data_IF_289012677223
#
_entry.id   IF_289012677223
#
_cell.length_a   1.000
_cell.length_b   1.000
_cell.length_c   1.000
_cell.angle_alpha   90.00
_cell.angle_beta   90.00
_cell.angle_gamma   90.00
#
_symmetry.space_group_name_H-M   'P 1'
#
loop_
_entity.id
_entity.type
_entity.pdbx_description
1 polymer ?
#
# COMPACT_ATOMS: atom_id res chain seq x y z
N UNK A 1 -34.10 41.29 -25.91
CA UNK A 1 -35.12 40.82 -27.36
C UNK A 1 -36.32 40.01 -26.21
N UNK A 2 -37.31 40.21 -27.14
CA UNK A 2 -38.71 39.22 -26.37
C UNK A 2 -38.65 37.77 -27.09
N UNK A 3 -38.76 37.08 -26.42
CA UNK A 3 -39.54 36.71 -25.37
C UNK A 3 -38.68 35.11 -24.80
N UNK A 4 -40.17 34.47 -24.07
CA UNK A 4 -41.13 34.37 -23.15
C UNK A 4 -41.32 33.44 -22.01
N UNK A 5 -42.54 32.98 -21.34
CA UNK A 5 -42.91 31.80 -20.16
C UNK A 5 -43.37 30.69 -21.20
N UNK A 6 -43.61 29.10 -20.43
CA UNK A 6 -44.87 28.64 -21.22
C UNK A 6 -44.98 27.72 -19.41
N UNK A 7 -46.33 27.87 -19.08
CA UNK A 7 -46.88 27.21 -17.82
C UNK A 7 -47.64 26.00 -18.48
N UNK A 8 -47.22 24.65 -17.86
CA UNK A 8 -48.27 23.75 -18.41
C UNK A 8 -48.95 23.36 -17.25
N UNK A 9 -49.99 23.58 -16.62
CA UNK A 9 -50.44 22.63 -15.43
C UNK A 9 -51.95 22.11 -16.19
N UNK A 10 -52.00 20.57 -15.91
CA UNK A 10 -53.35 19.61 -16.08
C UNK A 10 -53.13 18.98 -14.96
N UNK A 11 -54.93 19.01 -14.63
CA UNK A 11 -55.17 18.62 -12.94
C UNK A 11 -56.66 17.37 -13.57
N UNK A 12 -56.79 16.40 -12.57
CA UNK A 12 -57.38 15.82 -12.85
C UNK A 12 -57.27 14.22 -13.64
N UNK A 13 -57.88 13.30 -13.37
CA UNK A 13 -58.24 12.67 -12.12
C UNK A 13 -58.69 11.19 -11.79
N UNK A 14 -59.62 10.87 -10.80
CA UNK A 14 -60.32 9.81 -10.79
C UNK A 14 -59.24 8.63 -10.11
N UNK A 15 -59.95 7.84 -8.90
CA UNK A 15 -59.98 6.60 -8.76
C UNK A 15 -58.75 5.79 -8.20
N UNK A 16 -58.53 4.79 -7.01
CA UNK A 16 -59.58 4.80 -5.99
C UNK A 16 -59.29 3.47 -5.88
N UNK A 17 -58.56 2.70 -5.44
CA UNK A 17 -58.19 1.08 -4.99
C UNK A 17 -57.30 1.66 -3.37
N UNK A 18 -58.26 0.94 -2.39
CA UNK A 18 -57.23 0.88 -1.22
C UNK A 18 -56.51 -0.57 -1.15
N UNK A 19 -55.10 -0.62 -1.43
CA UNK A 19 -53.96 -1.59 -0.95
C UNK A 19 -54.33 -1.67 0.57
N UNK A 20 -54.64 -3.18 1.49
CA UNK A 20 -54.42 -3.34 2.32
C UNK A 20 -52.59 -2.39 2.69
N UNK A 21 -53.10 -0.95 3.57
CA UNK A 21 -51.63 -1.21 4.29
C UNK A 21 -50.35 -2.14 4.86
N UNK A 22 -50.38 -3.32 4.35
CA UNK A 22 -49.35 -4.12 5.09
C UNK A 22 -48.29 -2.88 6.05
N UNK A 23 -48.13 -3.01 7.01
CA UNK A 23 -47.04 -2.28 8.02
C UNK A 23 -45.91 -3.09 7.59
N UNK A 24 -44.83 -2.87 6.77
CA UNK A 24 -43.81 -3.04 6.51
C UNK A 24 -42.92 -2.55 7.46
N UNK A 25 -43.02 -2.82 9.00
CA UNK A 25 -42.41 -2.75 9.52
C UNK A 25 -40.87 -2.81 8.97
N UNK A 26 -39.46 -1.94 9.10
CA UNK A 26 -38.47 -1.93 8.79
C UNK A 26 -37.58 -3.52 9.49
N UNK A 27 -37.71 -4.14 8.53
CA UNK A 27 -36.90 -5.83 8.94
C UNK A 27 -35.99 -5.72 9.27
N UNK A 28 -35.39 -5.27 10.26
CA UNK A 28 -33.55 -5.29 10.30
C UNK A 28 -33.42 -6.53 9.93
N UNK A 29 -32.52 -6.73 8.56
CA UNK A 29 -32.39 -7.57 7.67
C UNK A 29 -31.16 -8.26 8.75
N UNK A 30 -31.55 -9.79 9.02
CA UNK A 30 -30.92 -10.06 10.23
C UNK A 30 -29.62 -10.12 9.56
N UNK A 31 -28.56 -9.88 10.10
CA UNK A 31 -27.51 -9.52 9.21
C UNK A 31 -26.79 -11.03 9.79
N UNK A 32 -26.65 -11.64 8.68
CA UNK A 32 -25.88 -13.59 8.30
C UNK A 32 -24.52 -12.83 9.44
N UNK A 33 -23.74 -13.56 10.10
CA UNK A 33 -22.51 -13.31 10.55
C UNK A 33 -21.95 -13.65 9.63
N UNK A 34 -21.15 -12.97 8.68
CA UNK A 34 -19.73 -13.23 8.11
C UNK A 34 -18.59 -12.78 8.53
N UNK A 35 -17.77 -14.05 8.41
CA UNK A 35 -16.56 -13.46 8.46
C UNK A 35 -15.70 -13.10 8.04
N UNK A 36 -14.79 -11.55 8.26
CA UNK A 36 -14.12 -10.77 7.10
C UNK A 36 -12.52 -10.66 7.87
N UNK A 37 -11.96 -10.63 7.27
CA UNK A 37 -10.31 -9.73 7.82
C UNK A 37 -10.02 -8.64 6.27
N UNK A 38 -9.96 -7.55 6.87
CA UNK A 38 -9.36 -6.27 5.76
C UNK A 38 -8.56 -6.03 6.17
N UNK A 39 -7.44 -5.97 5.17
CA UNK A 39 -6.09 -5.30 5.63
C UNK A 39 -5.50 -4.03 4.84
N UNK A 40 -5.54 -2.63 5.01
CA UNK A 40 -4.72 -1.64 4.06
C UNK A 40 -3.54 -1.48 4.61
N UNK A 41 -2.84 -0.82 3.44
CA UNK A 41 -1.19 -0.53 4.07
C UNK A 41 -0.95 0.22 2.68
N UNK A 42 -0.35 1.70 3.06
CA UNK A 42 0.49 2.56 2.08
C UNK A 42 1.55 2.98 2.54
N UNK A 43 2.64 3.07 1.46
CA UNK A 43 3.40 4.54 1.93
C UNK A 43 4.07 5.21 0.86
N UNK A 44 3.84 6.52 1.66
CA UNK A 44 4.77 8.05 0.84
C UNK A 44 5.92 7.43 -0.41
N UNK A 45 6.89 7.29 0.22
CA UNK A 45 8.14 6.83 -0.22
C UNK A 45 9.02 5.57 0.67
N UNK A 46 9.62 4.48 -0.04
CA UNK A 46 10.21 3.08 0.57
C UNK A 46 11.45 3.89 -0.07
N UNK A 47 12.02 4.03 0.95
CA UNK A 47 14.04 4.48 0.66
C UNK A 47 14.77 3.11 1.05
N UNK A 48 15.56 2.20 0.67
CA UNK A 48 16.51 1.10 0.64
C UNK A 48 17.94 1.60 0.45
N UNK A 49 18.55 1.59 1.71
CA UNK A 49 20.21 1.68 1.45
C UNK A 49 21.36 0.39 1.40
N UNK A 50 22.24 0.34 0.87
CA UNK A 50 22.94 -0.54 1.21
C UNK A 50 24.08 -0.24 0.88
N UNK A 51 25.50 -0.11 1.38
CA UNK A 51 26.69 0.15 1.31
C UNK A 51 27.77 -1.17 1.68
N UNK A 52 28.67 -1.81 1.28
CA UNK A 52 29.44 -2.81 1.54
C UNK A 52 30.51 -2.03 2.65
N UNK A 53 30.52 -1.14 2.91
CA UNK A 53 31.46 -0.08 4.35
C UNK A 53 30.36 -0.55 5.34
N UNK A 54 29.07 -0.81 5.10
CA UNK A 54 28.53 -1.21 6.59
C UNK A 54 28.86 -2.26 6.81
N UNK A 55 29.02 -2.40 8.17
CA UNK A 55 29.52 -4.34 8.91
C UNK A 55 28.54 -5.03 9.09
N UNK A 56 28.40 -6.24 8.94
CA UNK A 56 27.51 -7.13 8.52
C UNK A 56 26.14 -7.11 7.26
N UNK A 57 26.76 -5.89 6.63
CA UNK A 57 25.36 -6.25 5.27
C UNK A 57 24.58 -5.72 5.59
N UNK A 58 24.51 -4.77 6.32
CA UNK A 58 23.06 -3.97 6.98
C UNK A 58 22.49 -3.40 5.78
N UNK A 59 20.99 -3.62 5.55
CA UNK A 59 20.42 -3.02 4.61
C UNK A 59 19.09 -1.66 5.45
N UNK A 60 19.53 -0.76 5.48
CA UNK A 60 18.99 0.37 6.18
C UNK A 60 17.57 0.47 5.38
N UNK A 61 16.31 0.52 5.68
CA UNK A 61 15.23 0.33 5.16
C UNK A 61 14.25 2.10 5.95
N UNK A 62 13.76 3.17 4.83
CA UNK A 62 12.82 4.01 5.34
C UNK A 62 11.60 3.83 4.65
N UNK A 63 10.69 4.13 5.68
CA UNK A 63 9.12 4.25 5.28
C UNK A 63 8.39 6.25 5.62
N UNK A 64 8.51 6.59 4.83
CA UNK A 64 7.89 8.27 4.54
C UNK A 64 7.12 8.60 3.82
N UNK A 65 5.81 8.87 4.29
CA UNK A 65 4.97 8.65 5.38
C UNK A 65 4.47 7.09 5.68
N UNK A 66 3.89 6.66 6.63
CA UNK A 66 3.64 5.14 6.70
C UNK A 66 2.19 5.33 7.19
N UNK A 67 1.61 4.33 6.72
CA UNK A 67 -0.42 3.95 7.09
C UNK A 67 -0.27 2.52 7.23
N UNK A 68 -0.65 1.74 7.95
CA UNK A 68 -1.33 0.44 8.34
C UNK A 68 -2.84 0.60 9.03
N UNK A 69 -4.07 0.02 8.69
CA UNK A 69 -4.92 0.14 9.22
C UNK A 69 -5.87 -1.23 8.79
N UNK A 70 -5.97 -2.27 10.11
CA UNK A 70 -6.66 -3.56 9.77
C UNK A 70 -7.75 -4.08 11.15
N UNK A 71 -8.85 -4.85 10.53
CA UNK A 71 -10.09 -5.07 10.86
C UNK A 71 -10.84 -6.15 10.32
N UNK A 72 -11.16 -6.90 11.49
CA UNK A 72 -12.06 -8.06 11.64
C UNK A 72 -12.90 -8.35 12.24
N UNK A 73 -13.69 -9.60 11.77
CA UNK A 73 -15.41 -9.55 12.45
C UNK A 73 -15.30 -9.76 13.90
N UNK A 74 -13.74 -10.03 14.63
CA UNK A 74 -13.74 -10.37 16.10
C UNK A 74 -13.48 -9.25 16.82
N UNK A 75 -13.62 -8.34 16.29
CA UNK A 75 -13.59 -6.83 16.66
C UNK A 75 -11.87 -6.88 16.98
N UNK A 76 -10.94 -7.11 15.99
CA UNK A 76 -9.56 -6.64 16.06
C UNK A 76 -9.74 -5.87 15.01
N UNK A 77 -9.63 -4.68 15.57
CA UNK A 77 -9.24 -3.43 14.76
C UNK A 77 -7.93 -2.33 15.45
N UNK A 78 -6.75 -2.54 14.27
CA UNK A 78 -5.65 -2.01 14.68
C UNK A 78 -5.39 -1.02 13.15
N UNK A 79 -5.29 0.19 13.81
CA UNK A 79 -4.46 1.19 12.97
C UNK A 79 -3.24 2.15 13.65
N UNK A 80 -2.25 2.55 12.56
CA UNK A 80 -1.12 2.32 12.85
C UNK A 80 -0.64 3.54 11.79
N UNK A 81 -0.16 4.78 12.26
CA UNK A 81 0.55 6.03 11.54
C UNK A 81 2.01 6.00 11.74
N UNK A 82 2.45 6.71 11.22
CA UNK A 82 4.05 6.74 11.26
C UNK A 82 4.58 7.99 10.89
N UNK A 83 5.26 9.35 10.82
CA UNK A 83 5.78 9.33 10.06
C UNK A 83 7.17 9.57 9.27
N UNK A 84 8.21 8.91 10.04
CA UNK A 84 9.35 8.45 9.28
C UNK A 84 9.46 6.86 10.28
N UNK A 85 8.96 5.86 9.30
CA UNK A 85 9.39 3.92 9.66
C UNK A 85 10.93 3.57 10.08
N UNK A 86 11.90 4.01 10.28
CA UNK A 86 13.06 2.75 9.88
C UNK A 86 13.79 1.92 9.88
N UNK A 87 12.27 1.22 9.91
CA UNK A 87 12.56 -0.59 9.27
C UNK A 87 12.57 -1.10 10.77
N UNK A 88 11.71 -2.31 10.62
CA UNK A 88 12.13 -3.29 12.49
C UNK A 88 13.50 -3.32 12.98
N UNK A 89 14.48 -3.70 11.80
CA UNK A 89 16.01 -3.73 12.20
C UNK A 89 16.62 -2.26 12.81
N UNK A 90 16.40 -1.44 12.40
CA UNK A 90 16.62 0.08 13.17
C UNK A 90 15.91 0.28 14.54
N UNK A 91 14.32 0.21 14.31
CA UNK A 91 13.59 0.06 15.09
C UNK A 91 14.12 -0.83 16.60
N UNK A 92 14.82 -2.08 16.15
CA UNK A 92 14.63 -3.01 17.69
C UNK A 92 16.37 -2.79 18.11
N UNK A 93 17.04 -1.71 18.12
CA UNK A 93 18.14 -1.53 18.60
C UNK A 93 18.53 -0.63 19.58
N UNK A 94 18.58 -1.28 20.90
CA UNK A 94 18.52 -0.67 21.83
C UNK A 94 18.39 0.87 22.29
N UNK A 95 18.04 1.85 22.91
CA UNK A 95 18.66 3.04 23.63
C UNK A 95 19.75 3.99 22.78
N UNK A 96 20.03 3.48 21.41
CA UNK A 96 21.11 4.17 20.92
C UNK A 96 20.70 5.81 20.55
N UNK A 97 19.55 6.13 19.80
CA UNK A 97 18.63 7.47 19.31
C UNK A 97 18.83 8.72 20.26
N UNK A 98 18.64 8.34 21.39
CA UNK A 98 19.19 9.26 22.40
C UNK A 98 20.57 9.57 22.93
N UNK A 99 21.25 8.56 22.93
CA UNK A 99 22.88 8.67 23.53
C UNK A 99 23.72 9.34 21.89
N UNK A 100 23.41 9.34 21.06
CA UNK A 100 24.30 9.65 19.77
C UNK A 100 24.54 11.39 19.66
N UNK A 101 23.03 11.99 19.51
CA UNK A 101 23.35 13.42 19.03
C UNK A 101 23.67 14.58 20.29
N UNK A 102 23.46 14.06 21.29
CA UNK A 102 23.68 14.80 22.14
C UNK A 102 22.78 16.08 22.47
N UNK A 103 21.67 15.98 21.65
CA UNK A 103 20.91 17.19 21.09
C UNK A 103 19.41 16.00 22.17
N UNK A 104 18.52 16.32 22.86
CA UNK A 104 17.53 15.56 23.10
C UNK A 104 16.64 15.37 22.14
N UNK A 105 16.92 14.15 21.11
CA UNK A 105 16.26 13.47 20.43
C UNK A 105 14.78 13.59 20.68
N UNK A 106 13.61 13.84 19.98
CA UNK A 106 12.34 13.45 19.83
C UNK A 106 12.23 11.91 20.16
N UNK A 107 11.13 11.45 20.69
CA UNK A 107 11.04 10.06 21.34
C UNK A 107 10.40 9.48 19.95
N UNK A 108 11.52 9.01 18.98
CA UNK A 108 11.42 8.23 17.96
C UNK A 108 10.83 6.81 18.79
N UNK A 109 10.43 6.27 17.66
CA UNK A 109 9.90 6.42 16.29
C UNK A 109 8.63 7.15 16.23
N UNK A 110 8.21 7.75 15.32
CA UNK A 110 7.13 9.00 15.63
C UNK A 110 6.29 7.77 14.83
N UNK A 111 5.17 7.28 16.20
CA UNK A 111 4.27 6.69 15.84
C UNK A 111 3.04 6.99 16.60
N UNK A 112 2.40 6.41 16.14
CA UNK A 112 0.53 6.40 16.79
C UNK A 112 -0.21 5.70 15.91
N UNK A 113 -0.61 4.46 17.42
CA UNK A 113 -1.54 3.26 16.98
C UNK A 113 -2.23 3.17 18.24
N UNK A 114 -3.55 3.42 17.61
CA UNK A 114 -5.06 2.78 18.32
C UNK A 114 -5.46 1.46 18.11
N UNK A 115 -5.99 0.42 19.21
CA UNK A 115 -6.59 -0.76 19.49
C UNK A 115 -8.17 -0.29 19.24
N UNK A 116 -9.22 -1.37 19.12
CA UNK A 116 -10.53 -1.35 19.05
C UNK A 116 -10.61 -0.74 20.71
N UNK A 117 -11.34 -0.03 20.82
CA UNK A 117 -11.70 0.22 22.23
C UNK A 117 -10.67 1.61 22.69
N UNK A 118 -9.86 1.99 21.77
CA UNK A 118 -8.90 3.22 22.21
C UNK A 118 -9.74 4.10 21.49
N UNK A 119 -10.00 5.40 22.41
CA UNK A 119 -10.08 6.98 21.43
C UNK A 119 -9.42 7.12 20.12
N UNK A 120 -9.88 7.62 19.55
CA UNK A 120 -8.72 8.38 18.05
C UNK A 120 -7.61 8.86 18.49
N UNK A 121 -6.36 8.95 18.05
CA UNK A 121 -5.25 9.20 18.93
C UNK A 121 -4.46 10.04 17.21
N UNK A 122 -4.20 11.36 17.83
CA UNK A 122 -3.56 12.28 16.92
C UNK A 122 -2.09 12.80 17.81
N UNK A 123 -1.09 13.14 17.00
CA UNK A 123 0.26 13.33 17.32
C UNK A 123 0.98 14.45 16.06
N UNK A 124 0.98 15.45 16.56
CA UNK A 124 1.67 16.80 15.63
C UNK A 124 3.25 17.02 16.05
N UNK A 125 3.85 16.69 15.16
CA UNK A 125 5.64 17.27 14.96
C UNK A 125 5.99 18.85 14.44
N UNK A 126 7.06 19.09 14.26
CA UNK A 126 6.95 20.22 13.48
C UNK A 126 7.26 19.30 12.28
N UNK A 127 6.66 19.89 11.22
CA UNK A 127 6.81 19.34 9.47
C UNK A 127 6.01 17.61 9.84
N UNK A 128 5.29 17.37 10.62
CA UNK A 128 4.56 16.37 10.42
C UNK A 128 3.55 15.62 11.17
N UNK A 129 2.14 15.30 11.13
CA UNK A 129 1.16 14.91 11.46
C UNK A 129 0.77 13.53 11.54
N UNK A 130 0.29 13.11 12.16
CA UNK A 130 0.29 11.36 12.36
C UNK A 130 -1.62 11.14 12.47
N UNK A 131 -2.54 10.70 12.73
CA UNK A 131 -3.73 10.19 12.96
C UNK A 131 -4.14 8.60 13.64
N UNK A 132 -4.45 7.72 13.81
CA UNK A 132 -5.32 6.21 13.95
C UNK A 132 -6.40 6.36 14.69
N UNK A 133 -6.87 5.55 14.28
CA UNK A 133 -8.85 5.62 14.91
C UNK A 133 -9.18 3.92 14.98
N UNK A 134 -9.65 3.39 15.47
CA UNK A 134 -9.93 1.81 15.49
C UNK A 134 -11.68 1.72 16.26
N UNK A 135 -12.29 1.66 15.47
CA UNK A 135 -13.86 1.62 15.40
C UNK A 135 -14.31 0.00 15.00
N UNK A 136 -15.25 -0.35 15.41
CA UNK A 136 -16.43 -1.63 15.33
C UNK A 136 -16.54 -1.79 14.12
N UNK A 137 -16.72 -0.85 13.01
CA UNK A 137 -16.99 -1.05 11.46
C UNK A 137 -16.06 -0.45 10.69
N UNK A 138 -14.96 0.47 11.27
CA UNK A 138 -13.91 0.96 10.51
C UNK A 138 -12.34 0.89 11.29
N UNK A 139 -11.35 0.99 10.67
CA UNK A 139 -10.09 1.11 10.91
C UNK A 139 -9.60 2.07 9.82
N UNK A 140 -9.13 3.04 11.10
CA UNK A 140 -8.41 4.26 9.44
C UNK A 140 -6.93 4.66 10.15
N UNK A 141 -6.36 4.99 9.69
CA UNK A 141 -4.71 5.40 9.65
C UNK A 141 -4.22 6.61 8.45
N UNK A 142 -3.60 7.84 9.30
CA UNK A 142 -2.96 8.74 8.25
C UNK A 142 -1.64 9.21 8.76
N UNK A 143 -0.23 8.88 8.21
CA UNK A 143 0.52 9.98 8.18
C UNK A 143 0.38 10.78 7.29
N UNK A 144 1.23 11.75 7.48
CA UNK A 144 2.19 13.09 7.21
C UNK A 144 3.09 13.74 7.41
N UNK A 145 4.10 14.26 6.49
CA UNK A 145 5.66 14.88 6.63
C UNK A 145 5.25 15.84 5.61
N UNK A 146 5.74 17.61 5.74
CA UNK A 146 5.57 18.44 5.17
C UNK A 146 4.41 18.79 4.98
N UNK A 147 3.69 19.88 4.68
CA UNK A 147 2.27 20.96 4.66
C UNK A 147 1.89 21.09 2.84
N UNK A 148 0.31 20.79 3.30
CA UNK A 148 0.10 20.89 1.88
C UNK A 148 0.09 22.30 0.97
N UNK A 149 0.41 22.55 0.31
CA UNK A 149 0.88 21.31 -1.18
C UNK A 149 1.94 20.39 -1.08
N UNK A 150 2.92 21.36 -0.31
CA UNK A 150 4.39 20.76 -0.75
C UNK A 150 5.05 19.51 0.65
N UNK A 151 4.33 18.61 0.34
CA UNK A 151 4.61 17.14 1.40
C UNK A 151 4.34 15.92 0.40
N UNK A 152 4.31 15.04 1.73
CA UNK A 152 4.12 13.55 1.33
C UNK A 152 2.68 13.28 2.22
N UNK A 153 1.41 12.41 2.22
CA UNK A 153 0.55 11.40 2.79
C UNK A 153 0.38 10.39 2.45
N UNK A 154 -0.21 9.53 3.75
CA UNK A 154 -0.05 8.35 3.72
C UNK A 154 -1.74 7.71 4.39
N UNK A 155 -1.90 7.27 3.33
CA UNK A 155 -3.62 6.84 4.16
C UNK A 155 -4.42 5.30 3.82
N UNK A 156 -4.57 5.01 5.11
CA UNK A 156 -5.12 3.44 5.04
C UNK A 156 -6.02 3.39 5.35
N UNK A 157 -7.26 2.98 5.05
CA UNK A 157 -8.95 2.68 5.34
C UNK A 157 -9.10 1.52 5.18
N UNK A 158 -9.83 0.50 6.25
CA UNK A 158 -10.64 -0.71 6.08
C UNK A 158 -12.06 0.01 6.75
N UNK A 159 -13.09 -0.72 6.11
CA UNK A 159 -14.61 -0.06 6.62
C UNK A 159 -15.35 -1.47 6.01
N UNK A 160 -16.36 -1.34 7.14
CA UNK A 160 -17.68 -2.21 6.48
C UNK A 160 -18.63 -1.12 6.17
N UNK A 161 -19.31 -1.82 5.14
CA UNK A 161 -20.42 -0.75 5.04
C UNK A 161 -22.20 -1.18 5.30
N UNK A 162 -23.23 -0.51 5.12
CA UNK A 162 -24.35 -1.12 5.32
C UNK A 162 -24.22 -2.05 3.98
N UNK A 163 -25.14 -3.69 4.64
CA UNK A 163 -25.47 -4.48 3.93
C UNK A 163 -23.83 -5.58 3.84
N UNK A 164 -23.06 -5.45 4.45
CA UNK A 164 -21.92 -6.16 4.94
C UNK A 164 -20.73 -5.96 4.09
N UNK A 165 -20.68 -5.56 3.08
CA UNK A 165 -19.88 -5.07 2.11
C UNK A 165 -18.13 -4.58 2.96
N UNK A 166 -17.08 -4.75 2.35
CA UNK A 166 -16.33 -4.78 3.31
C UNK A 166 -15.48 -4.04 2.33
N UNK A 167 -14.57 -2.84 2.33
CA UNK A 167 -13.73 -2.10 1.54
C UNK A 167 -12.27 -1.77 2.45
N UNK A 168 -11.81 -2.06 1.50
CA UNK A 168 -10.15 -2.07 1.63
C UNK A 168 -9.42 -0.70 0.77
N UNK A 169 -8.43 -0.08 1.36
CA UNK A 169 -8.41 1.41 0.29
C UNK A 169 -6.83 1.77 1.26
N UNK A 170 -5.81 1.77 0.26
CA UNK A 170 -4.87 2.82 0.31
C UNK A 170 -4.40 3.86 0.07
N UNK A 171 -4.02 4.57 0.00
CA UNK A 171 -3.66 5.80 -0.85
C UNK A 171 -2.44 6.48 -0.44
N UNK A 172 -1.77 6.82 -1.19
CA UNK A 172 -0.44 8.03 -0.58
C UNK A 172 -0.71 9.12 -2.09
N UNK A 173 0.02 10.10 -1.22
CA UNK A 173 0.56 11.31 -1.96
C UNK A 173 1.59 11.78 -2.04
N UNK A 174 2.45 12.51 -3.33
CA UNK A 174 4.18 12.80 -2.71
C UNK A 174 3.64 14.37 -3.71
N UNK A 175 4.32 15.21 -3.22
CA UNK A 175 4.91 16.39 -4.13
C UNK A 175 5.72 17.37 -3.00
N UNK A 176 6.92 17.53 -4.20
CA UNK A 176 8.42 17.71 -4.13
C UNK A 176 8.94 16.75 -3.22
N UNK A 177 9.12 15.95 -3.81
CA UNK A 177 10.11 14.99 -3.48
C UNK A 177 11.47 15.15 -4.41
N UNK A 178 12.80 15.45 -3.69
CA UNK A 178 13.91 16.17 -4.35
C UNK A 178 14.87 14.85 -3.83
N UNK A 179 15.74 14.84 -4.38
CA UNK A 179 16.58 13.17 -4.11
C UNK A 179 18.16 13.97 -4.58
N UNK A 180 19.13 13.69 -3.94
CA UNK A 180 20.64 13.82 -4.53
C UNK A 180 20.79 14.88 -4.64
N UNK A 181 21.30 16.39 -3.72
CA UNK A 181 21.74 17.45 -4.31
C UNK A 181 20.52 17.90 -5.83
N UNK A 182 19.37 17.57 -5.70
CA UNK A 182 18.66 18.13 -7.07
C UNK A 182 18.79 17.49 -8.48
N UNK A 183 19.20 16.04 -8.06
CA UNK A 183 19.58 15.27 -8.97
C UNK A 183 18.13 14.68 -9.71
N UNK A 184 17.01 14.70 -8.80
CA UNK A 184 15.89 13.68 -8.62
C UNK A 184 14.80 14.76 -8.45
N UNK A 185 13.74 15.09 -8.92
CA UNK A 185 12.58 15.68 -8.21
C UNK A 185 11.24 14.57 -9.11
N UNK A 186 10.36 14.72 -7.86
CA UNK A 186 8.99 14.27 -8.29
C UNK A 186 8.11 14.80 -7.22
N UNK A 187 7.09 15.47 -8.32
CA UNK A 187 5.67 15.74 -7.93
C UNK A 187 4.40 15.50 -8.36
N UNK A 188 3.39 16.10 -7.44
CA UNK A 188 2.10 15.10 -7.88
C UNK A 188 1.90 13.97 -8.40
N UNK A 189 2.74 13.22 -7.54
CA UNK A 189 2.49 11.78 -7.43
C UNK A 189 1.11 11.75 -6.18
N UNK A 190 0.16 10.32 -6.97
CA UNK A 190 -1.03 10.31 -6.78
C UNK A 190 -1.31 8.59 -6.65
N UNK A 191 -1.38 7.93 -5.57
CA UNK A 191 -1.71 6.36 -6.16
C UNK A 191 -2.89 6.28 -5.23
N UNK A 192 -3.58 5.33 -5.78
CA UNK A 192 -4.76 4.63 -4.70
C UNK A 192 -5.26 3.20 -5.28
N UNK A 193 -5.21 2.48 -4.30
CA UNK A 193 -5.00 0.96 -4.13
C UNK A 193 -6.33 0.65 -3.42
N UNK A 194 -7.49 -0.17 -3.93
CA UNK A 194 -8.66 -0.44 -3.58
C UNK A 194 -10.00 -1.38 -3.41
N UNK A 195 -10.14 -2.45 -2.63
CA UNK A 195 -10.73 -3.73 -2.98
C UNK A 195 -12.00 -3.53 -2.02
N UNK A 196 -12.91 -3.66 -3.01
CA UNK A 196 -14.53 -4.28 -2.06
C UNK A 196 -14.72 -5.50 -2.30
N UNK A 197 -15.08 -6.01 -0.89
CA UNK A 197 -15.74 -7.55 -1.18
C UNK A 197 -17.41 -7.33 -1.02
N UNK A 198 -18.16 -7.32 -1.72
CA UNK A 198 -19.75 -7.90 -1.96
C UNK A 198 -20.56 -8.48 -0.65
N UNK A 199 -20.40 -8.04 0.32
CA UNK A 199 -21.55 -8.62 1.46
C UNK A 199 -22.13 -9.76 1.37
N UNK A 200 -23.20 -9.71 0.11
CA UNK A 200 -23.70 -11.16 0.70
C UNK A 200 -23.13 -12.07 -0.63
N UNK A 201 -22.23 -12.44 -1.62
CA UNK A 201 -21.66 -13.29 -2.43
C UNK A 201 -19.94 -13.34 -2.45
N UNK A 202 -19.40 -12.17 -1.52
CA UNK A 202 -17.76 -12.78 -1.18
C UNK A 202 -17.68 -12.11 -2.35
N UNK A 203 -17.94 -11.33 -3.56
CA UNK A 203 -17.01 -11.42 -4.81
C UNK A 203 -16.30 -9.80 -4.81
N UNK A 204 -15.04 -9.82 -5.11
CA UNK A 204 -13.89 -9.17 -4.88
C UNK A 204 -13.94 -8.03 -6.16
N UNK A 205 -14.03 -6.82 -6.49
CA UNK A 205 -13.53 -5.58 -6.90
C UNK A 205 -12.42 -4.91 -6.90
N UNK A 206 -11.46 -4.95 -7.38
CA UNK A 206 -10.38 -4.62 -7.26
C UNK A 206 -10.18 -3.37 -8.61
N UNK A 207 -9.76 -2.53 -8.10
CA UNK A 207 -8.79 -1.08 -8.87
C UNK A 207 -7.72 -0.68 -8.31
N UNK A 208 -6.32 -0.38 -8.89
CA UNK A 208 -5.40 0.52 -9.08
C UNK A 208 -5.61 1.71 -9.69
N UNK A 209 -4.56 3.09 -9.63
CA UNK A 209 -4.59 3.68 -10.27
C UNK A 209 -3.25 4.58 -9.50
N UNK A 210 -2.67 5.29 -10.71
CA UNK A 210 -1.51 6.01 -10.48
C UNK A 210 -1.06 6.99 -11.48
N UNK A 211 -0.80 8.14 -10.77
CA UNK A 211 -0.43 9.72 -11.70
C UNK A 211 1.07 10.36 -11.18
N UNK A 212 1.48 10.61 -11.61
CA UNK A 212 2.78 11.58 -11.10
C UNK A 212 2.62 12.64 -12.29
N UNK A 213 2.34 14.02 -11.62
CA UNK A 213 2.41 15.00 -12.23
C UNK A 213 4.10 15.19 -13.12
N UNK A 214 4.54 15.33 -12.32
CA UNK A 214 6.15 15.42 -13.11
C UNK A 214 7.31 14.73 -12.52
N UNK A 215 8.04 14.09 -12.79
CA UNK A 215 9.63 13.68 -12.82
C UNK A 215 10.18 14.27 -13.49
N UNK A 216 11.50 14.78 -12.96
CA UNK A 216 12.49 16.13 -13.62
C UNK A 216 13.81 14.83 -12.64
N UNK A 217 14.99 15.15 -13.85
CA UNK A 217 16.51 14.77 -13.24
C UNK A 217 16.84 15.71 -14.32
N UNK A 218 18.19 16.10 -13.58
CA UNK A 218 18.86 17.43 -14.69
C UNK A 218 19.70 16.62 -15.25
N UNK A 219 20.22 16.86 -15.80
CA UNK A 219 21.09 15.99 -17.01
C UNK A 219 20.14 14.89 -18.12
N UNK A 220 19.18 14.52 -17.80
CA UNK A 220 18.34 13.74 -18.23
C UNK A 220 18.26 14.07 -20.12
N UNK A 221 18.31 13.57 -20.92
CA UNK A 221 18.01 14.04 -22.40
C UNK A 221 17.64 12.73 -23.16
N UNK A 222 16.51 13.45 -23.65
CA UNK A 222 15.83 12.32 -24.70
C UNK A 222 15.20 13.06 -26.41
N UNK A 223 14.96 12.13 -26.93
CA UNK A 223 14.60 12.65 -28.60
C UNK A 223 12.95 12.31 -28.07
N UNK A 224 11.99 13.86 -28.48
CA UNK A 224 10.67 13.40 -28.56
C UNK A 224 10.55 12.60 -30.05
N UNK A 225 9.59 11.92 -29.80
CA UNK A 225 8.72 10.62 -31.00
C UNK A 225 9.04 11.93 -32.78
N UNK A 226 9.51 11.14 -33.48
CA UNK A 226 8.88 12.32 -34.85
C UNK A 226 7.67 12.06 -35.30
N UNK A 227 6.84 11.20 -34.87
CA UNK A 227 5.99 11.04 -34.70
C UNK A 227 4.58 10.28 -33.72
N UNK A 228 3.45 11.19 -33.08
CA UNK A 228 2.62 10.45 -31.99
C UNK A 228 2.45 8.76 -32.39
N UNK A 229 2.84 7.79 -31.57
CA UNK A 229 2.39 6.42 -31.51
C UNK A 229 1.09 6.06 -31.92
N UNK A 230 0.77 5.76 -32.49
CA UNK A 230 -0.33 4.98 -32.89
C UNK A 230 -1.28 4.24 -31.77
N UNK A 231 -0.68 3.63 -30.91
CA UNK A 231 -0.74 2.78 -29.83
C UNK A 231 0.37 3.05 -29.25
N UNK A 232 0.21 3.60 -27.68
CA UNK A 232 0.86 3.31 -26.74
C UNK A 232 0.96 2.20 -25.79
N UNK A 233 1.92 0.39 -26.34
CA UNK A 233 1.56 -0.28 -25.75
C UNK A 233 1.75 0.15 -24.01
N UNK A 234 0.59 -1.04 -23.90
CA UNK A 234 0.57 -1.06 -22.28
C UNK A 234 1.75 -1.84 -21.41
N UNK A 235 2.38 -1.79 -20.63
CA UNK A 235 3.22 -2.37 -19.83
C UNK A 235 3.07 -3.94 -19.79
N UNK A 236 4.33 -4.43 -20.14
CA UNK A 236 4.29 -6.18 -20.60
C UNK A 236 3.39 -7.13 -19.77
N UNK A 237 2.55 -8.22 -20.04
CA UNK A 237 0.94 -8.17 -19.40
C UNK A 237 1.79 -9.11 -18.07
N UNK A 238 0.92 -9.07 -16.93
CA UNK A 238 0.97 -9.80 -15.86
C UNK A 238 0.78 -11.48 -16.42
N UNK A 239 1.69 -12.07 -16.69
CA UNK A 239 0.60 -13.95 -16.83
C UNK A 239 -0.45 -13.98 -16.25
N UNK A 240 -1.33 -14.79 -17.30
CA UNK A 240 -2.47 -14.94 -17.10
C UNK A 240 -3.90 -13.99 -17.49
N UNK A 241 -3.43 -12.74 -16.89
CA UNK A 241 -4.36 -11.35 -17.10
C UNK A 241 -4.52 -11.21 -18.31
N UNK A 242 -6.10 -11.00 -18.66
CA UNK A 242 -5.77 -10.46 -20.11
C UNK A 242 -5.53 -8.41 -20.24
N UNK A 243 -5.08 -8.56 -20.82
CA UNK A 243 -4.12 -7.29 -21.92
C UNK A 243 -5.51 -6.43 -22.13
N UNK A 244 -5.52 -4.98 -21.33
CA UNK A 244 -6.60 -4.05 -22.01
C UNK A 244 -6.15 -3.62 -23.24
N UNK A 245 -6.94 -3.65 -24.13
CA UNK A 245 -7.12 -3.08 -25.11
C UNK A 245 -5.99 -1.76 -25.33
N UNK A 246 -5.03 -1.68 -26.01
CA UNK A 246 -4.19 -0.65 -26.12
C UNK A 246 -4.41 0.73 -26.98
N UNK A 247 -4.89 1.53 -25.99
CA UNK A 247 -5.33 3.07 -25.81
C UNK A 247 -4.68 3.21 -27.03
N UNK A 248 -5.96 3.83 -28.15
CA UNK A 248 -5.44 3.92 -29.90
C UNK A 248 -5.48 5.73 -29.43
N UNK A 249 -4.52 6.02 -30.01
CA UNK A 249 -4.75 7.42 -29.79
C UNK A 249 -4.63 8.21 -31.27
N UNK A 250 -5.61 8.82 -31.50
CA UNK A 250 -5.90 9.62 -32.99
C UNK A 250 -4.41 10.06 -33.96
N UNK A 251 -4.33 9.52 -34.64
CA UNK A 251 -2.84 9.61 -35.71
C UNK A 251 -3.22 11.13 -35.97
N UNK A 252 -2.67 12.10 -35.51
CA UNK A 252 -2.30 13.67 -35.81
C UNK A 252 -1.53 13.41 -36.85
N UNK A 253 -1.63 13.58 -37.93
CA UNK A 253 -0.57 13.51 -39.42
C UNK A 253 0.10 14.93 -39.02
N UNK A 254 -0.15 15.85 -38.12
CA UNK A 254 0.78 16.64 -37.83
C UNK A 254 1.74 16.51 -37.51
N UNK A 255 2.94 16.51 -38.08
CA UNK A 255 4.14 16.60 -37.20
C UNK A 255 3.70 17.39 -35.81
N UNK A 256 4.58 16.77 -34.86
CA UNK A 256 4.45 16.88 -33.24
C UNK A 256 5.54 17.96 -32.88
N UNK A 257 4.39 18.86 -32.97
CA UNK A 257 5.45 20.47 -32.22
C UNK A 257 6.69 19.52 -30.98
N UNK A 258 7.51 20.22 -31.91
CA UNK A 258 9.12 19.71 -31.01
C UNK A 258 9.38 18.17 -31.65
N UNK A 259 8.60 17.16 -32.24
CA UNK A 259 9.12 15.85 -32.84
C UNK A 259 10.30 16.10 -33.42
N UNK A 260 11.37 15.25 -33.58
CA UNK A 260 12.45 14.88 -33.74
C UNK A 260 13.61 15.59 -32.93
N UNK A 261 13.27 16.20 -32.42
CA UNK A 261 14.35 17.04 -31.16
C UNK A 261 14.75 16.42 -30.19
N UNK A 262 15.70 16.21 -29.69
CA UNK A 262 16.24 16.18 -28.37
C UNK A 262 15.87 17.61 -27.52
N UNK A 263 15.41 16.97 -26.24
CA UNK A 263 14.95 18.23 -25.21
C UNK A 263 15.94 17.78 -24.12
N UNK A 264 16.38 18.90 -23.09
CA UNK A 264 17.03 18.79 -22.44
C UNK A 264 16.15 19.04 -20.63
N UNK A 265 16.60 18.01 -19.82
CA UNK A 265 15.47 18.22 -18.39
C UNK A 265 13.92 18.09 -18.84
N UNK A 266 13.64 17.15 -19.37
CA UNK A 266 12.31 17.38 -19.34
C UNK A 266 11.60 16.77 -18.30
N UNK A 267 10.25 17.98 -18.28
CA UNK A 267 9.37 17.59 -16.76
C UNK A 267 8.47 16.08 -17.69
N UNK A 268 8.65 15.13 -17.29
CA UNK A 268 8.02 13.93 -17.61
C UNK A 268 6.98 13.50 -17.19
N UNK A 269 5.68 13.50 -16.69
CA UNK A 269 4.76 12.93 -16.35
C UNK A 269 4.63 11.40 -16.14
N UNK A 270 3.11 10.82 -15.55
CA UNK A 270 2.88 9.40 -15.61
C UNK A 270 1.22 9.48 -15.61
N UNK A 271 0.14 8.53 -16.30
CA UNK A 271 -0.57 8.38 -15.72
C UNK A 271 -1.24 7.45 -15.93
N UNK A 272 -1.32 6.38 -15.04
CA UNK A 272 -2.32 4.62 -15.28
C UNK A 272 -1.82 3.98 -17.01
N UNK A 273 -0.57 3.91 -16.61
CA UNK A 273 -0.02 3.11 -17.41
C UNK A 273 1.20 3.96 -18.54
N UNK A 274 0.60 5.09 -19.16
CA UNK A 274 1.05 6.20 -20.40
C UNK A 274 2.14 7.63 -19.16
N UNK A 275 3.13 7.20 -20.24
CA UNK A 275 4.34 8.40 -20.08
C UNK A 275 3.86 9.87 -20.69
N UNK A 276 4.17 10.86 -20.24
CA UNK A 276 3.79 11.68 -21.18
C UNK A 276 5.19 13.01 -20.99
N UNK A 277 5.61 13.62 -22.13
CA UNK A 277 6.53 14.93 -21.77
C UNK A 277 5.24 16.32 -21.67
N UNK A 278 5.51 17.13 -20.36
CA UNK A 278 4.96 18.31 -20.47
C UNK A 278 5.64 19.40 -21.34
N UNK A 279 5.13 19.80 -22.25
CA UNK A 279 6.20 21.07 -23.02
C UNK A 279 5.24 21.95 -22.80
N UNK A 280 6.11 23.00 -22.47
CA UNK A 280 6.15 24.44 -22.79
C UNK A 280 5.28 25.39 -23.73
N UNK A 281 3.67 25.16 -24.08
CA UNK A 281 3.29 26.30 -25.28
C UNK A 281 2.83 27.79 -24.14
N UNK A 282 2.28 28.16 -25.09
CA UNK A 282 1.77 29.77 -24.61
C UNK A 282 0.64 29.53 -24.31
N UNK A 283 0.12 28.45 -23.75
CA UNK A 283 -0.84 28.47 -22.51
C UNK A 283 -0.96 27.08 -22.00
N UNK A 284 -1.90 26.39 -22.16
CA UNK A 284 -1.63 25.22 -21.46
C UNK A 284 -0.49 24.24 -21.40
N UNK A 285 0.02 23.09 -21.00
CA UNK A 285 1.05 22.47 -21.24
C UNK A 285 0.42 21.21 -21.93
N UNK A 286 0.87 21.13 -23.00
CA UNK A 286 1.06 20.04 -24.21
C UNK A 286 1.51 18.73 -23.43
N UNK A 287 0.55 17.83 -23.43
CA UNK A 287 1.11 16.65 -22.84
C UNK A 287 1.58 15.72 -23.94
N UNK A 288 2.49 15.23 -24.68
CA UNK A 288 2.95 14.30 -25.69
C UNK A 288 3.65 13.07 -25.05
N UNK A 289 2.67 12.21 -25.42
CA UNK A 289 2.47 10.44 -24.98
C UNK A 289 4.40 10.21 -25.41
N UNK A 290 4.94 9.45 -24.67
CA UNK A 290 5.51 8.81 -24.41
C UNK A 290 6.26 7.08 -24.55
N UNK A 291 6.97 6.51 -25.02
CA UNK A 291 7.03 5.17 -25.09
C UNK A 291 7.78 5.24 -24.08
N UNK A 292 7.41 3.70 -22.95
CA UNK A 292 7.97 4.03 -21.90
C UNK A 292 9.84 3.27 -21.90
N UNK A 293 9.95 2.55 -22.96
CA UNK A 293 11.41 2.03 -23.50
C UNK A 293 12.16 3.69 -23.37
N UNK A 294 11.80 4.40 -24.24
CA UNK A 294 12.65 5.79 -24.57
C UNK A 294 12.35 6.32 -23.30
N UNK A 295 11.72 6.50 -22.50
CA UNK A 295 11.81 7.10 -20.93
C UNK A 295 12.97 6.71 -19.88
N UNK A 296 12.98 4.93 -20.32
CA UNK A 296 13.62 3.97 -19.19
C UNK A 296 14.97 4.16 -19.74
N UNK A 297 15.72 3.87 -20.82
CA UNK A 297 16.45 4.50 -21.97
C UNK A 297 17.17 6.24 -21.15
N UNK A 298 16.40 7.26 -21.64
CA UNK A 298 17.12 8.09 -21.14
C UNK A 298 17.27 8.49 -19.21
N UNK A 299 16.60 7.42 -18.30
CA UNK A 299 16.91 7.33 -17.16
C UNK A 299 18.43 6.78 -16.79
N UNK A 300 18.43 5.55 -17.44
CA UNK A 300 19.48 4.69 -17.89
C UNK A 300 20.70 5.46 -17.87
N UNK A 301 20.50 6.66 -18.74
CA UNK A 301 21.25 7.41 -19.69
C UNK A 301 21.76 8.59 -18.70
N UNK A 302 21.29 8.62 -17.27
CA UNK A 302 21.18 9.45 -16.69
C UNK A 302 21.60 8.47 -15.37
N UNK A 303 22.12 8.02 -15.25
CA UNK A 303 22.38 6.97 -14.26
C UNK A 303 21.70 6.57 -13.22
N UNK A 304 20.02 6.61 -13.72
CA UNK A 304 19.23 5.97 -12.67
C UNK A 304 18.75 4.47 -13.55
N UNK A 305 18.41 3.78 -13.01
CA UNK A 305 17.55 1.94 -13.17
C UNK A 305 16.45 3.39 -12.82
N UNK A 306 15.41 2.76 -13.72
CA UNK A 306 13.79 2.84 -13.19
C UNK A 306 13.64 1.67 -14.21
N UNK A 307 12.22 0.87 -12.99
CA UNK A 307 11.41 -0.26 -13.05
C UNK A 307 9.98 0.14 -12.56
N UNK A 308 9.46 -0.19 -13.80
CA UNK A 308 7.83 -0.35 -13.39
C UNK A 308 6.86 -1.59 -13.13
N UNK A 309 6.30 -1.66 -11.59
CA UNK A 309 5.77 -2.96 -11.38
C UNK A 309 3.75 -2.50 -11.57
N UNK A 310 3.35 -3.29 -12.92
CA UNK A 310 1.99 -3.12 -12.71
C UNK A 310 1.41 -3.75 -11.19
N UNK A 311 0.30 -3.54 -11.83
CA UNK A 311 -0.65 -3.49 -9.99
C UNK A 311 -0.86 -5.51 -10.26
N UNK A 312 -1.10 -6.16 -9.34
CA UNK A 312 -0.91 -7.50 -9.06
C UNK A 312 -1.91 -8.06 -8.36
N UNK A 313 -3.17 -9.13 -9.20
CA UNK A 313 -4.01 -9.20 -7.87
C UNK A 313 -3.24 -10.33 -6.81
N UNK A 314 -4.07 -10.99 -5.60
CA UNK A 314 -3.72 -11.79 -5.37
C UNK A 314 -5.35 -12.02 -4.80
N UNK A 315 -5.54 -13.67 -4.53
CA UNK A 315 -6.78 -14.36 -4.20
C UNK A 315 -7.65 -13.02 -3.38
N UNK A 316 -7.12 -12.88 -2.41
CA UNK A 316 -8.16 -11.84 -1.32
C UNK A 316 -7.98 -10.38 -1.38
N UNK A 317 -6.83 -9.83 -2.64
CA UNK A 317 -6.74 -8.40 -2.56
C UNK A 317 -5.92 -7.98 -4.21
N UNK A 318 -5.44 -7.19 -3.82
CA UNK A 318 -4.34 -6.09 -4.58
C UNK A 318 -2.72 -5.42 -4.41
N UNK A 319 -2.27 -5.84 -4.89
CA UNK A 319 -1.25 -4.78 -4.91
C UNK A 319 -0.82 -3.96 -6.47
N UNK A 320 -0.76 -2.76 -5.43
CA UNK A 320 -0.96 -1.53 -6.52
C UNK A 320 0.33 -1.30 -7.07
N UNK A 321 0.05 -1.05 -8.13
CA UNK A 321 1.11 -0.12 -8.77
C UNK A 321 2.23 0.35 -8.67
N UNK A 322 3.09 0.67 -8.73
CA UNK A 322 4.50 1.25 -8.02
C UNK A 322 5.68 1.31 -9.19
N UNK A 323 6.17 2.36 -8.47
CA UNK A 323 7.81 2.97 -9.13
C UNK A 323 8.83 2.87 -8.37
N UNK A 324 10.20 1.91 -8.95
CA UNK A 324 11.36 1.61 -8.23
C UNK A 324 12.52 2.20 -9.17
N UNK A 325 12.70 3.00 -8.48
CA UNK A 325 14.13 3.99 -9.28
C UNK A 325 15.35 3.51 -7.99
N UNK A 326 16.71 2.91 -8.95
CA UNK A 326 18.15 2.84 -8.48
C UNK A 326 19.07 4.03 -8.64
N UNK A 327 19.35 4.17 -7.79
CA UNK A 327 21.01 5.35 -8.08
C UNK A 327 21.94 4.89 -6.95
N UNK A 328 22.96 5.52 -7.29
CA UNK A 328 24.39 5.57 -6.56
C UNK A 328 24.16 7.28 -6.34
N UNK A 329 23.91 7.44 -4.92
CA UNK A 329 24.74 8.40 -4.21
C UNK A 329 26.68 8.39 -3.97
N UNK A 330 27.25 9.60 -4.48
CA UNK A 330 27.93 9.95 -4.61
C UNK A 330 29.11 9.54 -2.97
N UNK A 331 30.08 9.05 -2.98
CA UNK A 331 31.03 8.55 -1.74
C UNK A 331 30.94 10.14 -1.02
N UNK A 332 30.43 9.72 0.39
CA UNK A 332 30.72 10.60 1.29
C UNK A 332 32.06 11.55 1.74
N UNK A 333 32.24 12.29 1.90
CA UNK A 333 33.37 13.40 2.48
C UNK A 333 33.95 12.07 3.39
N UNK A 334 35.39 11.97 3.00
CA UNK A 334 36.72 10.93 3.51
C UNK A 334 36.17 10.50 4.85
N UNK A 335 35.67 9.45 5.30
CA UNK A 335 35.25 9.12 6.46
C UNK A 335 35.79 7.39 7.01
N UNK A 336 35.83 7.01 8.16
CA UNK A 336 36.28 6.25 8.54
C UNK A 336 35.31 4.80 8.11
N UNK A 337 33.87 4.89 7.94
CA UNK A 337 32.65 3.75 8.30
C UNK A 337 32.00 3.72 7.01
N UNK A 338 31.69 4.96 6.27
CA UNK A 338 31.30 4.67 4.88
C UNK A 338 32.27 5.38 4.18
N UNK A 339 32.61 4.34 3.10
CA UNK A 339 33.62 4.39 2.03
C UNK A 339 33.09 3.75 0.32
N UNK A 340 33.08 4.10 -0.54
CA UNK A 340 32.81 4.01 -1.63
C UNK A 340 31.36 5.22 -2.08
N UNK A 341 30.98 4.66 -3.59
CA UNK A 341 29.45 4.69 -3.26
C UNK A 341 28.43 3.79 -2.77
N UNK A 342 27.30 4.87 -2.33
CA UNK A 342 26.08 4.20 -1.44
C UNK A 342 25.02 3.67 -2.81
N UNK A 343 24.49 2.81 -3.28
CA UNK A 343 23.23 2.20 -3.90
C UNK A 343 22.07 2.47 -2.83
N UNK A 344 21.06 3.34 -3.73
CA UNK A 344 19.79 3.99 -3.10
C UNK A 344 18.84 3.32 -4.08
N UNK A 345 17.96 2.64 -3.76
CA UNK A 345 16.66 1.92 -4.41
C UNK A 345 15.44 2.82 -3.54
N UNK A 346 14.87 3.85 -4.70
CA UNK A 346 13.42 4.69 -4.15
C UNK A 346 12.53 3.65 -4.78
N UNK A 347 11.28 2.91 -3.71
CA UNK A 347 10.13 2.91 -4.41
C UNK A 347 9.23 4.33 -3.72
N UNK A 348 8.14 3.97 -5.04
CA UNK A 348 7.15 5.19 -4.50
C UNK A 348 5.56 4.39 -5.15
N UNK A 349 4.58 4.64 -4.55
CA UNK A 349 3.48 4.94 -4.96
C UNK A 349 2.55 3.25 -4.58
N UNK A 350 3.44 2.40 -4.18
CA UNK A 350 3.15 1.02 -3.88
C UNK A 350 2.04 1.54 -2.79
N UNK A 351 1.00 0.56 -2.76
CA UNK A 351 -0.02 0.38 -1.84
C UNK A 351 -0.55 -1.19 -1.55
N UNK A 352 -1.35 -1.46 -0.98
CA UNK A 352 -1.56 -3.09 -0.45
C UNK A 352 -2.68 -3.02 0.03
N UNK A 353 -3.89 -3.16 -0.37
CA UNK A 353 -5.52 -3.57 0.28
C UNK A 353 -6.10 -4.88 -0.31
N UNK A 354 -6.20 -5.95 0.60
CA UNK A 354 -6.92 -7.01 1.11
C UNK A 354 -8.14 -7.23 1.94
N UNK A 355 -9.27 -8.17 1.12
CA UNK A 355 -10.11 -8.10 1.79
C UNK A 355 -10.65 -10.05 1.74
N UNK A 356 -10.27 -10.22 3.01
CA UNK A 356 -11.03 -12.22 3.12
C UNK A 356 -11.76 -11.84 3.54
N UNK A 357 -13.31 -11.90 2.82
CA UNK A 357 -14.46 -12.06 3.37
C UNK A 357 -15.12 -13.73 2.97
N UNK A 358 -15.73 -14.16 4.10
CA UNK A 358 -16.88 -15.74 3.87
C UNK A 358 -17.87 -15.41 3.93
N UNK A 359 -18.56 -15.09 2.82
CA UNK A 359 -19.74 -15.67 2.90
C UNK A 359 -20.45 -16.47 3.94
N UNK A 360 -21.42 -16.60 4.45
CA UNK A 360 -21.97 -18.02 5.32
C UNK A 360 -22.85 -18.66 4.34
N UNK A 361 -22.70 -19.67 3.43
CA UNK A 361 -23.14 -20.02 3.16
C UNK A 361 -24.39 -20.64 3.79
N UNK A 362 -25.90 -20.00 3.99
CA UNK A 362 -26.93 -20.26 5.04
C UNK A 362 -27.74 -21.42 3.93
N UNK A 363 -27.12 -22.64 4.02
CA UNK A 363 -27.18 -23.65 3.28
C UNK A 363 -29.02 -23.87 2.79
N UNK A 364 -28.70 -24.25 1.48
CA UNK A 364 -30.40 -24.05 0.74
C UNK A 364 -31.05 -24.84 1.27
N UNK A 365 -30.45 -26.30 1.86
CA UNK A 365 -30.78 -27.19 2.35
C UNK A 365 -31.91 -27.06 3.80
N UNK A 366 -31.82 -25.77 4.18
CA UNK A 366 -33.20 -25.09 5.38
C UNK A 366 -34.08 -25.42 4.77
N UNK A 367 -34.83 -25.87 3.19
CA UNK A 367 -35.76 -26.08 3.00
C UNK A 367 -36.57 -27.23 3.20
N UNK A 368 -35.38 -28.22 4.18
CA UNK A 368 -36.14 -29.65 4.78
C UNK A 368 -36.87 -29.21 6.13
N UNK A 369 -37.19 -28.18 7.14
CA UNK A 369 -37.35 -28.73 8.41
C UNK A 369 -38.88 -28.26 8.05
N UNK A 370 -39.94 -28.88 7.71
CA UNK A 370 -40.93 -29.10 8.03
C UNK A 370 -41.71 -28.71 9.37
N UNK A 371 -43.09 -27.50 9.88
CA UNK A 371 -42.82 -27.75 10.84
C UNK A 371 -43.52 -29.31 11.72
N UNK A 372 -42.48 -29.72 12.58
CA UNK A 372 -43.32 -30.93 13.23
C UNK A 372 -44.81 -30.13 14.04
N UNK A 373 -46.01 -30.58 12.66
CA UNK A 373 -46.95 -30.24 13.49
C UNK A 373 -47.21 -31.03 15.07
N UNK A 374 -47.50 -30.20 16.02
CA UNK A 374 -48.04 -30.24 17.79
C UNK A 374 -49.16 -30.18 17.79
N UNK A 375 -49.68 -31.51 17.27
CA UNK A 375 -50.44 -32.52 17.27
C UNK A 375 -50.26 -33.08 18.49
N UNK A 376 -50.49 -32.98 19.78
CA UNK A 376 -49.94 -33.59 20.68
C UNK A 376 -50.58 -35.05 20.79
N UNK A 377 -49.63 -35.68 21.32
CA UNK A 377 -50.09 -36.94 22.08
C UNK A 377 -49.92 -37.10 23.81
N UNK A 378 -50.03 -37.27 24.54
CA UNK A 378 -49.52 -37.35 25.45
C UNK A 378 -49.71 -39.14 26.27
N UNK A 379 -48.55 -39.21 26.01
CA UNK A 379 -47.95 -40.56 26.13
C UNK A 379 -46.78 -41.07 26.48
N UNK A 380 -46.76 -41.21 27.73
CA UNK A 380 -46.05 -42.08 28.57
C UNK A 380 -44.48 -41.68 28.91
N UNK A 381 -43.59 -42.91 30.51
CA UNK A 381 -42.80 -41.98 30.66
C UNK A 381 -42.12 -43.56 30.89
N UNK A 382 -41.19 -44.11 29.90
CA UNK A 382 -39.84 -44.97 30.36
C UNK A 382 -39.13 -45.27 29.17
N UNK A 383 -37.71 -45.50 29.80
CA UNK A 383 -37.03 -45.64 28.70
C UNK A 383 -35.73 -45.08 27.94
N UNK A 384 -34.44 -44.85 28.63
CA UNK A 384 -33.39 -44.37 27.81
C UNK A 384 -32.74 -45.31 27.88
N UNK A 385 -32.42 -45.31 26.61
CA UNK A 385 -31.02 -46.74 26.34
C UNK A 385 -29.45 -45.64 26.10
N UNK A 386 -28.75 -45.33 26.91
CA UNK A 386 -27.78 -45.49 27.14
C UNK A 386 -26.59 -46.10 25.87
N UNK A 387 -26.35 -45.27 24.93
CA UNK A 387 -25.29 -45.77 23.62
C UNK A 387 -23.73 -45.63 23.79
N UNK A 388 -23.10 -45.79 24.57
CA UNK A 388 -21.74 -45.97 24.82
C UNK A 388 -21.16 -45.88 23.46
N UNK A 389 -20.53 -45.38 23.54
CA UNK A 389 -19.37 -44.78 22.10
C UNK A 389 -18.56 -46.21 22.51
N UNK A 390 -18.27 -47.46 21.95
CA UNK A 390 -17.36 -47.90 22.16
C UNK A 390 -15.50 -47.81 20.94
N UNK A 391 -14.89 -47.81 21.87
CA UNK A 391 -13.60 -47.35 21.20
C UNK A 391 -12.48 -48.24 20.81
N UNK A 392 -12.84 -49.19 20.26
CA UNK A 392 -12.07 -50.57 19.53
C UNK A 392 -11.82 -50.44 17.97
N UNK A 393 -11.34 -50.35 17.66
CA UNK A 393 -11.19 -49.98 15.92
C UNK A 393 -10.05 -49.42 15.19
N UNK A 394 -8.86 -49.08 16.21
CA UNK A 394 -7.67 -48.80 15.17
C UNK A 394 -6.57 -50.42 14.64
N UNK A 395 -7.44 -50.56 13.56
CA UNK A 395 -6.44 -51.76 12.58
C UNK A 395 -5.17 -50.78 11.83
N UNK A 396 -4.85 -52.13 11.95
CA UNK A 396 -2.94 -51.52 11.29
C UNK A 396 -3.14 -51.63 9.75
N UNK A 397 -3.15 -51.30 9.10
CA UNK A 397 -2.89 -51.46 7.89
C UNK A 397 -2.95 -49.64 6.34
N UNK A 398 -2.12 -49.89 5.44
CA UNK A 398 -2.31 -48.95 4.03
C UNK A 398 -2.04 -47.60 4.53
N UNK A 399 -0.59 -47.03 5.27
CA UNK A 399 -0.03 -45.82 4.39
C UNK A 399 0.36 -46.41 2.80
N UNK A 400 0.07 -45.21 2.09
CA UNK A 400 0.40 -45.64 0.71
C UNK A 400 1.91 -44.88 0.74
N UNK A 401 2.66 -45.50 0.54
CA UNK A 401 4.00 -44.87 -0.48
C UNK A 401 3.71 -44.24 -1.25
N UNK A 402 4.58 -43.31 -1.51
CA UNK A 402 4.63 -42.37 -2.88
C UNK A 402 5.95 -42.04 -3.10
N UNK A 403 6.82 -42.63 -3.34
CA UNK A 403 8.20 -42.42 -3.71
C UNK A 403 8.64 -41.73 -4.93
N UNK A 404 9.76 -41.37 -5.13
CA UNK A 404 10.68 -40.44 -5.87
C UNK A 404 10.43 -40.45 -7.22
N UNK A 405 10.21 -38.93 -7.74
CA UNK A 405 10.79 -39.03 -9.23
C UNK A 405 9.63 -38.13 -10.70
N UNK A 406 9.49 -36.72 -9.51
CA UNK A 406 9.16 -35.56 -10.64
C UNK A 406 9.93 -34.11 -10.70
N UNK A 407 10.17 -33.62 -11.77
CA UNK A 407 10.84 -32.04 -11.62
C UNK A 407 9.51 -31.22 -11.65
N UNK A 408 8.95 -30.49 -10.16
CA UNK A 408 8.61 -29.87 -10.89
C UNK A 408 8.61 -28.53 -11.18
N UNK A 409 7.47 -27.59 -11.82
CA UNK A 409 8.73 -26.28 -12.51
C UNK A 409 8.33 -25.38 -11.28
N UNK A 410 9.33 -24.41 -10.99
CA UNK A 410 9.80 -23.15 -9.92
C UNK A 410 8.24 -22.78 -10.01
N UNK A 411 7.06 -22.60 -8.56
CA UNK A 411 5.83 -22.08 -8.71
C UNK A 411 6.84 -20.48 -7.76
N UNK A 412 6.66 -19.77 -8.79
CA UNK A 412 6.72 -18.39 -7.88
C UNK A 412 5.52 -17.48 -7.11
N UNK A 413 5.49 -18.50 -6.26
CA UNK A 413 4.59 -17.83 -4.94
C UNK A 413 4.92 -16.52 -4.69
N UNK A 414 4.48 -15.57 -5.18
CA UNK A 414 4.53 -14.19 -4.38
C UNK A 414 4.83 -14.14 -3.04
N UNK A 415 6.11 -13.50 -2.49
CA UNK A 415 5.91 -13.67 -0.76
C UNK A 415 4.73 -12.58 -0.37
N UNK A 416 4.25 -13.01 0.08
CA UNK A 416 2.69 -12.22 0.83
C UNK A 416 4.05 -11.68 1.93
N UNK A 417 3.11 -9.68 1.78
CA UNK A 417 4.07 -9.39 3.17
C UNK A 417 4.27 -9.78 4.29
N UNK A 418 5.52 -10.69 4.58
CA UNK A 418 5.11 -10.94 5.87
C UNK A 418 4.82 -10.67 7.02
N UNK A 419 3.92 -11.51 7.72
CA UNK A 419 3.15 -10.79 9.02
C UNK A 419 3.46 -10.12 9.93
N UNK A 420 3.33 -8.64 10.02
CA UNK A 420 3.97 -7.92 11.15
C UNK A 420 3.89 -8.61 12.07
N UNK A 421 2.74 -9.33 12.56
CA UNK A 421 2.42 -10.12 13.93
C UNK A 421 3.01 -11.32 14.36
N UNK A 422 3.33 -12.20 13.01
CA UNK A 422 3.24 -13.78 13.20
C UNK A 422 4.69 -13.77 13.36
N UNK A 423 5.77 -12.78 13.07
CA UNK A 423 7.35 -13.20 13.02
C UNK A 423 7.67 -13.42 14.83
N UNK A 424 6.96 -13.77 15.71
CA UNK A 424 7.36 -14.31 16.68
C UNK A 424 8.81 -15.37 16.90
N UNK A 425 8.63 -16.15 15.93
CA UNK A 425 10.07 -16.88 15.60
C UNK A 425 11.00 -16.92 15.03
N UNK A 426 10.68 -16.45 13.95
CA UNK A 426 11.52 -15.38 13.02
C UNK A 426 12.47 -14.12 13.42
N UNK A 427 11.69 -13.98 14.15
CA UNK A 427 11.70 -12.31 15.08
C UNK A 427 12.98 -12.78 16.02
N UNK A 428 12.48 -14.08 17.11
CA UNK A 428 13.29 -14.69 17.73
C UNK A 428 14.28 -15.17 17.36
N UNK A 429 14.86 -15.72 16.40
CA UNK A 429 15.96 -16.03 15.92
C UNK A 429 16.94 -14.63 15.53
N UNK A 430 16.56 -13.92 14.58
CA UNK A 430 17.15 -12.84 14.36
C UNK A 430 17.62 -11.85 15.30
N UNK A 431 16.29 -11.92 16.30
CA UNK A 431 16.98 -10.80 17.40
C UNK A 431 17.95 -11.94 18.64
N UNK A 432 17.79 -13.09 18.67
CA UNK A 432 18.63 -14.10 19.42
C UNK A 432 19.96 -14.05 18.66
N UNK A 433 20.44 -13.62 17.44
CA UNK A 433 21.53 -13.91 16.65
C UNK A 433 21.87 -12.40 17.10
N UNK A 434 21.34 -11.40 17.12
CA UNK A 434 21.74 -9.76 17.34
C UNK A 434 21.80 -10.02 18.52
N UNK A 435 21.48 -10.57 19.59
CA UNK A 435 21.57 -10.54 21.03
C UNK A 435 22.50 -11.00 21.72
N UNK A 436 22.83 -12.39 21.06
CA UNK A 436 24.26 -13.17 21.64
C UNK A 436 25.15 -12.34 21.03
N UNK A 437 25.20 -11.59 19.47
CA UNK A 437 26.49 -10.93 19.15
C UNK A 437 26.60 -9.59 20.56
N UNK A 438 25.63 -9.26 21.27
CA UNK A 438 25.93 -8.17 22.00
C UNK A 438 26.12 -8.52 22.72
N UNK A 439 25.84 -9.98 23.68
CA UNK A 439 25.86 -10.33 24.88
C UNK A 439 27.71 -10.89 24.53
N UNK A 440 28.08 -11.46 23.76
CA UNK A 440 29.48 -11.81 23.31
C UNK A 440 30.97 -11.09 22.60
N UNK A 441 31.27 -9.86 23.79
CA UNK A 441 32.10 -9.33 23.53
C UNK A 441 32.52 -8.11 24.65
N UNK A 442 34.11 -7.74 24.41
CA UNK A 442 34.27 -6.67 25.65
C UNK A 442 33.92 -5.01 24.75
N UNK A 443 34.15 -5.21 23.45
CA UNK A 443 34.09 -4.59 22.38
C UNK A 443 33.28 -3.99 22.44
N UNK A 444 32.46 -3.17 23.37
CA UNK A 444 31.21 -2.39 23.56
C UNK A 444 30.76 -0.97 22.30
N UNK A 445 32.69 -0.55 22.18
CA UNK A 445 32.94 0.50 21.38
C UNK A 445 32.66 0.42 19.69
N UNK A 446 32.82 -0.39 19.13
CA UNK A 446 32.46 -1.09 17.48
C UNK A 446 30.87 -1.14 17.45
N UNK A 447 30.06 -2.05 18.52
CA UNK A 447 28.57 -2.25 18.30
C UNK A 447 27.94 -0.86 18.22
N UNK A 448 28.11 0.38 19.22
CA UNK A 448 28.23 1.91 19.14
C UNK A 448 28.58 2.83 17.76
N UNK A 449 29.50 1.84 17.16
CA UNK A 449 29.72 2.79 15.94
C UNK A 449 28.94 2.38 14.49
N UNK A 450 28.78 1.21 14.56
CA UNK A 450 27.16 0.57 13.73
C UNK A 450 26.81 1.48 13.65
N UNK A 451 25.83 1.45 14.51
CA UNK A 451 25.12 2.17 15.68
C UNK A 451 24.75 3.53 14.91
N UNK A 452 26.04 4.25 15.44
CA UNK A 452 26.08 5.44 15.38
C UNK A 452 25.97 5.90 13.66
N UNK A 453 26.51 5.01 12.65
CA UNK A 453 26.42 4.98 11.23
C UNK A 453 25.46 4.78 10.28
N UNK A 454 25.08 3.47 11.04
CA UNK A 454 23.22 3.26 10.65
C UNK A 454 22.02 4.95 11.14
N UNK A 455 22.62 5.44 12.30
CA UNK A 455 21.53 6.26 12.76
C UNK A 455 21.51 7.66 11.99
N UNK A 456 22.72 7.75 11.85
CA UNK A 456 23.84 8.83 10.88
C UNK A 456 23.11 9.15 9.23
N UNK A 457 23.05 7.65 8.85
CA UNK A 457 22.38 7.79 7.33
C UNK A 457 20.96 7.68 7.70
N UNK A 458 20.18 6.96 8.27
CA UNK A 458 18.97 7.18 8.39
C UNK A 458 18.46 8.86 8.60
N UNK A 459 19.29 9.55 9.35
CA UNK A 459 19.24 11.05 9.87
C UNK A 459 19.38 11.74 8.91
N UNK A 460 20.73 11.23 7.93
CA UNK A 460 20.99 11.87 6.78
C UNK A 460 19.49 11.79 5.67
N UNK A 461 18.88 10.59 5.42
CA UNK A 461 18.22 10.23 4.93
C UNK A 461 17.03 11.35 5.27
N UNK A 462 16.52 11.04 6.38
CA UNK A 462 15.29 11.71 7.03
C UNK A 462 15.77 13.41 6.86
N UNK A 463 16.84 13.80 7.19
CA UNK A 463 17.14 15.23 7.25
C UNK A 463 16.92 16.03 5.37
N UNK A 464 17.46 15.25 4.79
CA UNK A 464 17.22 15.38 3.18
C UNK A 464 15.54 15.53 2.92
N UNK A 465 15.25 14.26 2.95
CA UNK A 465 13.74 14.46 2.70
C UNK A 465 12.93 15.31 3.86
N UNK A 466 13.65 15.81 4.88
CA UNK A 466 13.10 16.85 5.60
C UNK A 466 13.05 18.40 4.50
N UNK A 467 14.27 18.93 4.33
CA UNK A 467 15.11 19.50 3.54
C UNK A 467 13.87 19.71 2.22
N UNK A 468 13.87 18.47 1.64
CA UNK A 468 13.20 18.26 0.62
C UNK A 468 11.54 18.55 0.69
N UNK A 469 10.94 18.59 2.08
CA UNK A 469 9.70 18.90 2.09
C UNK A 469 9.29 20.56 2.44
N UNK A 470 11.05 21.27 2.69
CA UNK A 470 10.51 22.60 3.45
C UNK A 470 10.83 23.05 4.75
N UNK A 471 11.21 22.03 5.83
CA UNK A 471 11.00 21.67 6.91
C UNK A 471 12.24 22.39 7.30
N UNK A 472 12.60 24.03 6.94
CA UNK A 472 13.68 24.49 7.59
C UNK A 472 13.92 24.37 9.24
N UNK A 473 14.76 23.52 9.50
CA UNK A 473 15.06 23.37 11.01
C UNK A 473 16.77 24.72 10.92
N UNK A 474 15.99 25.49 11.62
CA UNK A 474 16.91 26.41 12.22
C UNK A 474 17.23 26.16 12.79
N UNK A 475 18.60 25.64 13.37
CA UNK A 475 19.58 25.28 13.91
C UNK A 475 20.60 26.52 14.61
N UNK A 476 19.94 26.83 15.91
CA UNK A 476 20.14 27.75 16.53
C UNK A 476 21.43 27.30 17.18
N UNK A 477 22.75 28.26 16.84
CA UNK A 477 24.22 27.93 17.37
C UNK A 477 24.33 28.55 18.38
#
# INVERSE_FOLDING_TARGET
MRLGRARGALLAGLVGVSPLMWVVLPGSSARADSTFEGFAQSFGVQATLTNASLPLGLTAELNVPFSSAHLNRLQQSDATASSIYPGDVVAALPGMGGALFSVPTPRYPVIVTTQYGDDPKDAVFPGASMHAESGSEHAYSKGQVGSDPSGSTSTSRVQVADGGSVVSTAESTVDGLVLGDDQFKLSGLQTRVRVVADGGTGKLTRSSSITIGRINVPALSMRIPCTTPETVPLFVPAPGVPQPEPAKFPVVEIPAPFGCNQIQNPDIGFKDGSFFVALPSAGAPVNVPLAAETVFDAFKAAGIEMSFQPAVDSETGLTGVGFTFKTQISEAPDNQYFKGPTPVTFKVGQGVATVDLRPLSLGSDASGISPVDATGTSGDTSGLPSTSVDAAGLGAGALPSVDTGGVLPVDITAAQPADSISSAATRNERTTKLASYYRGGSDTADNIYIALVLTAAVAFAATSIMRVFGVGFRWSS
#
